data_IF_535282660701
#
_entry.id   IF_535282660701
#
_cell.length_a   1.000
_cell.length_b   1.000
_cell.length_c   1.000
_cell.angle_alpha   90.00
_cell.angle_beta   90.00
_cell.angle_gamma   90.00
#
_symmetry.space_group_name_H-M   'P 1'
#
loop_
_entity.id
_entity.type
_entity.pdbx_description
1 polymer ?
#
# COMPACT_ATOMS: atom_id res chain seq x y z
N UNK A 1 35.13 -13.07 -20.75
CA UNK A 1 34.35 -12.30 -20.00
C UNK A 1 33.82 -13.13 -19.33
N UNK A 2 33.83 -12.14 -18.06
CA UNK A 2 33.56 -13.16 -16.69
C UNK A 2 31.78 -13.55 -16.79
N UNK A 3 31.31 -14.59 -16.78
CA UNK A 3 29.72 -14.88 -16.49
C UNK A 3 29.48 -14.90 -15.05
N UNK A 4 29.27 -13.02 -14.49
CA UNK A 4 28.75 -12.93 -13.10
C UNK A 4 27.58 -13.23 -13.10
N UNK A 5 27.18 -14.74 -12.64
CA UNK A 5 25.86 -15.38 -12.13
C UNK A 5 25.75 -14.42 -11.22
N UNK A 6 24.05 -13.69 -11.78
CA UNK A 6 23.67 -13.24 -10.74
C UNK A 6 22.87 -13.60 -9.09
N UNK A 7 23.46 -12.94 -8.43
CA UNK A 7 22.84 -13.86 -7.55
C UNK A 7 21.31 -13.94 -7.15
N UNK A 8 20.58 -15.46 -7.23
CA UNK A 8 19.64 -15.81 -6.52
C UNK A 8 18.40 -14.79 -5.95
N UNK A 9 17.09 -14.55 -6.35
CA UNK A 9 16.59 -13.57 -5.07
C UNK A 9 16.07 -14.50 -4.26
N UNK A 10 15.92 -14.16 -3.01
CA UNK A 10 15.61 -14.86 -1.75
C UNK A 10 14.37 -14.14 -1.14
N UNK A 11 13.77 -15.32 -0.59
CA UNK A 11 12.02 -14.67 0.06
C UNK A 11 12.44 -13.52 1.25
N UNK A 12 13.65 -13.61 1.88
CA UNK A 12 14.45 -13.02 2.84
C UNK A 12 14.65 -11.55 2.46
N UNK A 13 15.06 -11.18 0.65
CA UNK A 13 15.34 -10.14 0.05
C UNK A 13 14.19 -9.28 -0.24
N UNK A 14 13.17 -10.21 -0.63
CA UNK A 14 12.14 -9.61 -1.33
C UNK A 14 11.40 -9.22 0.12
N UNK A 15 11.28 -9.83 1.32
CA UNK A 15 10.54 -9.12 2.68
C UNK A 15 10.78 -7.98 3.20
N UNK A 16 12.60 -8.12 3.10
CA UNK A 16 13.49 -6.74 3.43
C UNK A 16 13.14 -5.69 2.46
N UNK A 17 13.30 -5.63 1.61
CA UNK A 17 12.72 -4.94 0.68
C UNK A 17 11.02 -4.09 0.33
N UNK A 18 10.24 -5.28 0.89
CA UNK A 18 9.16 -5.07 0.85
C UNK A 18 8.82 -3.94 2.13
N UNK A 19 9.42 -4.44 3.04
CA UNK A 19 9.15 -3.55 4.51
C UNK A 19 9.62 -2.43 4.33
N UNK A 20 11.19 -2.20 3.85
CA UNK A 20 11.63 -0.77 3.29
C UNK A 20 11.34 0.00 2.49
N UNK A 21 10.49 -0.21 1.59
CA UNK A 21 9.86 0.20 0.63
C UNK A 21 8.35 0.41 1.81
N UNK A 22 7.73 -0.06 1.94
CA UNK A 22 6.56 0.58 2.77
C UNK A 22 6.72 1.16 3.54
N UNK A 23 7.83 1.85 4.80
CA UNK A 23 8.16 1.99 5.71
C UNK A 23 8.07 3.79 5.09
N UNK A 24 9.37 3.55 3.83
CA UNK A 24 10.25 4.42 2.68
C UNK A 24 8.29 4.94 2.56
N UNK A 25 7.70 4.69 1.85
CA UNK A 25 6.49 5.33 1.36
C UNK A 25 5.25 6.06 2.55
N UNK A 26 5.39 5.47 3.80
CA UNK A 26 4.69 6.14 4.60
C UNK A 26 5.41 7.46 5.29
N UNK A 27 6.39 7.40 5.48
CA UNK A 27 7.35 8.12 5.75
C UNK A 27 7.03 9.90 4.22
N UNK A 28 6.97 8.73 3.19
CA UNK A 28 6.70 10.35 2.41
C UNK A 28 5.76 10.84 2.12
N UNK A 29 4.08 9.71 2.23
CA UNK A 29 3.04 10.77 2.69
C UNK A 29 2.97 10.87 4.08
N UNK A 30 3.50 10.85 5.10
CA UNK A 30 3.82 11.62 6.22
C UNK A 30 4.21 12.83 6.36
N UNK A 31 5.15 12.80 5.40
CA UNK A 31 5.86 14.84 5.40
C UNK A 31 5.07 15.26 4.06
N UNK A 32 4.33 14.70 3.18
CA UNK A 32 3.38 15.54 2.22
C UNK A 32 2.53 15.98 3.24
N UNK A 33 1.64 15.25 3.22
CA UNK A 33 0.03 15.49 4.57
C UNK A 33 0.62 15.22 5.95
N UNK A 34 1.29 16.69 6.55
CA UNK A 34 1.60 16.51 7.93
C UNK A 34 0.77 17.01 8.78
N UNK A 35 -0.51 17.10 8.79
CA UNK A 35 -1.74 17.50 9.05
C UNK A 35 -3.20 16.17 8.98
N UNK A 36 -2.75 15.32 8.54
CA UNK A 36 -4.05 14.15 7.91
C UNK A 36 -3.39 13.46 8.88
N UNK A 37 -4.87 12.47 9.31
CA UNK A 37 -4.70 11.56 9.81
C UNK A 37 -4.81 10.50 9.01
N UNK A 38 -3.60 9.66 8.84
CA UNK A 38 -3.78 8.37 8.54
C UNK A 38 -4.27 7.23 9.60
N UNK A 39 -5.52 6.73 8.67
CA UNK A 39 -6.26 5.40 9.61
C UNK A 39 -6.13 4.09 8.91
N UNK A 40 -5.85 3.85 7.38
CA UNK A 40 -5.27 2.83 6.53
C UNK A 40 -3.81 2.79 5.75
N UNK A 41 -3.42 1.62 5.60
CA UNK A 41 -2.44 1.43 4.44
C UNK A 41 -2.68 0.11 4.50
N UNK A 42 -2.82 0.10 2.56
CA UNK A 42 -2.89 -0.89 1.58
C UNK A 42 -1.75 -1.66 0.89
N UNK A 43 -1.51 -2.39 1.15
CA UNK A 43 -0.27 -3.13 -0.35
C UNK A 43 -1.30 -3.32 -1.47
N UNK A 44 -1.22 -3.24 -2.59
CA UNK A 44 -1.63 -3.41 -3.78
C UNK A 44 -0.28 -4.26 -4.45
N UNK A 45 -0.96 -5.42 -5.17
CA UNK A 45 -0.38 -6.51 -6.11
C UNK A 45 -0.98 -6.35 -7.55
N UNK A 46 -0.55 -5.66 -8.56
CA UNK A 46 -0.89 -5.74 -9.58
C UNK A 46 -1.06 -7.26 -10.52
N UNK A 47 -1.78 -7.69 -10.79
CA UNK A 47 -1.53 -8.86 -11.54
C UNK A 47 -0.87 -9.19 -12.81
N UNK A 48 -0.67 -7.83 -13.24
CA UNK A 48 -0.31 -7.74 -15.27
C UNK A 48 1.19 -7.33 -15.15
N UNK A 49 2.24 -7.50 -14.14
CA UNK A 49 3.85 -7.29 -14.14
C UNK A 49 4.34 -7.39 -12.80
N UNK A 50 3.83 -8.78 -11.87
CA UNK A 50 4.32 -8.66 -10.71
C UNK A 50 4.70 -7.46 -9.65
N UNK A 51 4.07 -6.66 -9.41
CA UNK A 51 4.50 -4.81 -9.00
C UNK A 51 3.90 -5.05 -7.81
N UNK A 52 4.16 -4.51 -6.63
CA UNK A 52 3.64 -4.05 -5.54
C UNK A 52 3.83 -2.09 -5.51
N UNK A 53 2.62 -2.01 -4.70
CA UNK A 53 2.45 -0.59 -4.64
C UNK A 53 1.86 -0.71 -3.62
N UNK A 54 2.05 1.34 -3.01
CA UNK A 54 1.08 1.45 -1.66
C UNK A 54 -0.02 2.84 -2.01
N UNK A 55 -0.64 2.53 -1.13
CA UNK A 55 -1.66 3.30 -1.04
C UNK A 55 -2.29 3.68 0.67
N UNK A 56 -2.66 5.00 0.80
CA UNK A 56 -2.50 5.38 2.07
C UNK A 56 -3.90 6.17 1.92
N UNK A 57 -5.01 5.90 3.28
CA UNK A 57 -6.16 6.73 3.44
C UNK A 57 -5.65 7.30 4.37
N UNK A 58 -6.52 8.92 4.19
CA UNK A 58 -6.40 9.54 5.73
C UNK A 58 -7.79 10.29 5.87
N UNK A 59 -8.35 10.37 6.94
CA UNK A 59 -9.77 11.42 7.46
C UNK A 59 -9.75 12.04 6.90
N UNK A 60 -8.99 12.88 6.25
CA UNK A 60 -9.00 14.46 5.71
C UNK A 60 -9.31 14.30 4.40
N UNK A 61 -8.70 13.19 3.39
CA UNK A 61 -8.85 12.87 2.14
C UNK A 61 -10.31 12.48 2.54
N UNK A 62 -10.43 11.28 3.15
CA UNK A 62 -11.83 11.15 3.09
C UNK A 62 -12.86 11.75 3.11
N UNK A 63 -12.63 12.72 3.79
CA UNK A 63 -13.64 13.92 4.18
C UNK A 63 -13.77 14.61 2.78
N UNK A 64 -12.97 15.12 2.06
CA UNK A 64 -12.71 16.18 1.09
C UNK A 64 -13.13 14.72 -0.36
N UNK A 65 -12.96 13.60 -0.52
CA UNK A 65 -13.65 12.81 -1.28
C UNK A 65 -15.26 12.75 -0.89
N UNK A 66 -15.67 12.72 0.24
CA UNK A 66 -17.31 12.44 0.62
C UNK A 66 -18.16 13.39 0.15
N UNK A 67 -17.29 14.87 0.58
CA UNK A 67 -18.12 16.30 0.20
C UNK A 67 -18.60 16.41 -1.47
N UNK A 68 -17.13 16.24 -2.63
CA UNK A 68 -17.23 15.78 -3.67
C UNK A 68 -17.94 14.98 -4.51
N UNK A 69 -18.02 13.52 -3.96
CA UNK A 69 -19.11 12.73 -4.07
C UNK A 69 -20.62 13.02 -3.68
N UNK A 70 -20.83 13.88 -2.57
CA UNK A 70 -22.31 14.45 -2.48
C UNK A 70 -22.42 15.09 -3.32
N UNK A 71 -22.18 15.82 -3.67
CA UNK A 71 -22.97 16.88 -4.67
C UNK A 71 -22.83 16.63 -6.27
N UNK A 72 -22.17 15.22 -6.10
CA UNK A 72 -22.79 14.42 -7.76
C UNK A 72 -23.58 13.60 -7.73
N UNK A 73 -23.75 12.90 -6.82
CA UNK A 73 -24.86 11.54 -6.75
C UNK A 73 -26.27 12.53 -6.79
N UNK A 74 -27.34 11.54 -6.48
CA UNK A 74 -28.50 11.25 -6.02
C UNK A 74 -28.98 12.05 -4.88
N UNK A 75 -29.83 12.69 -4.34
CA UNK A 75 -29.97 12.78 -2.85
C UNK A 75 -30.21 11.58 -2.03
N UNK A 76 -29.13 11.29 -1.51
CA UNK A 76 -29.47 10.30 -0.16
C UNK A 76 -30.26 10.77 0.82
N UNK A 77 -31.45 9.62 0.85
CA UNK A 77 -32.27 9.61 2.02
C UNK A 77 -32.02 9.48 2.94
N UNK A 78 -31.38 10.47 3.95
CA UNK A 78 -30.81 9.79 5.43
C UNK A 78 -30.66 11.15 6.38
N UNK A 79 -30.89 10.44 7.59
CA UNK A 79 -30.67 12.22 8.50
C UNK A 79 -29.15 12.87 7.59
N UNK A 80 -28.20 11.98 7.79
CA UNK A 80 -26.93 12.43 7.76
C UNK A 80 -26.04 12.00 6.33
N UNK A 81 -26.68 12.42 5.24
CA UNK A 81 -25.86 12.19 3.84
C UNK A 81 -24.46 11.98 4.11
N UNK A 82 -23.88 13.02 4.28
CA UNK A 82 -22.19 12.88 4.39
C UNK A 82 -22.07 12.29 5.09
N UNK A 83 -22.15 11.54 6.43
CA UNK A 83 -21.75 11.10 7.20
C UNK A 83 -22.33 9.56 6.86
N UNK A 84 -23.24 8.94 6.06
CA UNK A 84 -23.67 8.16 5.56
C UNK A 84 -22.84 7.97 4.11
N UNK A 85 -22.44 8.43 3.19
CA UNK A 85 -21.71 8.72 2.59
C UNK A 85 -20.20 8.13 2.78
N UNK A 86 -19.34 9.28 3.33
CA UNK A 86 -18.38 8.90 4.47
C UNK A 86 -18.15 7.35 5.19
N UNK A 87 -19.02 6.81 5.42
CA UNK A 87 -19.58 5.29 6.17
C UNK A 87 -18.88 4.64 5.13
N UNK A 88 -19.78 4.96 3.83
CA UNK A 88 -19.47 3.66 2.70
C UNK A 88 -17.95 3.44 1.98
N UNK A 89 -17.46 5.03 1.91
CA UNK A 89 -16.04 5.36 1.08
C UNK A 89 -15.52 5.34 1.86
N UNK A 90 -15.12 4.69 3.32
CA UNK A 90 -14.01 4.60 3.92
C UNK A 90 -13.19 3.11 3.76
N UNK A 91 -13.81 2.31 3.26
CA UNK A 91 -13.21 0.98 2.46
C UNK A 91 -13.70 0.99 1.21
N UNK A 92 -14.17 1.61 0.53
CA UNK A 92 -14.60 1.29 -0.92
C UNK A 92 -13.34 1.10 -1.69
N UNK A 93 -12.34 1.43 -1.32
CA UNK A 93 -10.84 1.25 -1.85
C UNK A 93 -10.19 2.09 -2.26
N UNK A 94 -9.04 1.96 -2.59
CA UNK A 94 -7.52 3.13 -3.27
C UNK A 94 -8.28 4.42 -3.81
N UNK A 95 -9.04 4.13 -5.08
CA UNK A 95 -9.48 4.95 -5.99
C UNK A 95 -10.46 5.80 -5.57
N UNK A 96 -11.00 5.57 -4.78
CA UNK A 96 -12.12 6.52 -3.83
C UNK A 96 -11.35 7.15 -2.37
N UNK A 97 -10.15 8.25 -2.75
CA UNK A 97 -9.92 9.26 -2.10
C UNK A 97 -8.53 8.74 -1.39
N UNK A 98 -8.40 7.79 -1.34
CA UNK A 98 -6.99 7.24 -1.18
C UNK A 98 -5.77 8.10 -2.02
N UNK A 99 -4.07 7.89 -1.07
CA UNK A 99 -3.17 8.74 -1.58
C UNK A 99 -2.51 7.34 -2.47
N UNK A 100 -2.91 6.79 -3.53
CA UNK A 100 -2.48 6.25 -4.72
C UNK A 100 -1.29 7.10 -5.40
N UNK A 101 -0.10 7.07 -5.40
CA UNK A 101 0.83 7.82 -6.61
C UNK A 101 1.81 6.88 -6.74
N UNK A 102 2.18 6.52 -7.81
CA UNK A 102 3.50 6.48 -8.57
C UNK A 102 4.88 6.38 -8.14
N UNK A 103 4.69 5.80 -7.03
CA UNK A 103 5.94 6.53 -6.02
C UNK A 103 7.10 5.41 -6.15
N UNK A 104 8.20 6.11 -6.60
CA UNK A 104 9.40 4.73 -6.33
C UNK A 104 10.34 4.74 -4.82
N UNK A 105 9.37 4.33 -4.14
CA UNK A 105 9.52 3.86 -2.90
C UNK A 105 9.41 2.19 -3.46
N UNK A 106 8.63 1.68 -4.18
CA UNK A 106 8.45 0.26 -3.82
C UNK A 106 9.19 -0.05 -5.31
N UNK A 107 10.12 0.57 -5.83
CA UNK A 107 11.42 0.53 -7.11
C UNK A 107 11.98 -0.75 -6.71
N UNK A 108 12.85 -0.37 -5.06
CA UNK A 108 13.90 -1.47 -5.21
C UNK A 108 12.91 -2.98 -4.94
N UNK A 109 12.16 -3.23 -4.59
CA UNK A 109 11.10 -4.21 -4.38
C UNK A 109 11.06 -4.97 -5.89
N UNK A 110 9.83 -4.00 -6.59
CA UNK A 110 9.86 -4.42 -8.07
C UNK A 110 11.03 -4.84 -8.76
N UNK A 111 12.04 -4.60 -8.63
CA UNK A 111 13.33 -4.82 -9.35
C UNK A 111 13.47 -5.94 -9.12
N UNK A 112 13.61 -6.33 -7.61
CA UNK A 112 13.50 -7.76 -7.66
C UNK A 112 12.89 -8.71 -7.82
N UNK A 113 11.32 -8.49 -7.48
CA UNK A 113 10.29 -9.20 -7.92
C UNK A 113 10.38 -9.32 -9.49
N UNK A 114 10.66 -8.32 -10.36
CA UNK A 114 11.29 -8.96 -12.20
C UNK A 114 12.21 -9.32 -12.12
N UNK A 115 13.09 -10.03 -11.25
CA UNK A 115 14.69 -10.25 -11.33
C UNK A 115 14.15 -12.02 -10.81
N UNK A 116 13.48 -12.18 -10.14
CA UNK A 116 13.26 -13.66 -9.68
C UNK A 116 12.85 -14.40 -11.07
N UNK A 117 13.27 -15.95 -11.03
CA UNK A 117 13.35 -16.62 -12.33
C UNK A 117 11.49 -17.12 -12.08
N UNK A 118 11.11 -16.68 -13.76
CA UNK A 118 10.10 -17.24 -13.83
C UNK A 118 9.32 -18.56 -12.79
N UNK A 119 9.91 -19.59 -12.63
CA UNK A 119 9.49 -20.79 -11.93
C UNK A 119 9.27 -20.17 -10.24
N UNK A 120 10.21 -19.56 -9.68
CA UNK A 120 9.94 -19.15 -8.25
C UNK A 120 8.85 -18.16 -8.06
N UNK A 121 8.80 -17.19 -9.26
CA UNK A 121 7.75 -16.54 -8.75
C UNK A 121 5.91 -17.40 -9.40
N UNK A 122 6.24 -18.21 -9.99
CA UNK A 122 4.91 -18.96 -9.91
C UNK A 122 4.95 -20.19 -8.51
N UNK A 123 5.59 -20.39 -7.67
CA UNK A 123 5.59 -20.75 -6.53
C UNK A 123 5.48 -19.31 -5.33
N UNK A 124 5.61 -18.37 -5.69
CA UNK A 124 5.44 -17.23 -5.15
C UNK A 124 3.89 -16.31 -5.41
N UNK A 125 3.69 -16.81 -6.88
CA UNK A 125 2.28 -16.55 -7.33
C UNK A 125 0.87 -17.29 -6.54
N UNK A 126 1.44 -17.99 -6.71
CA UNK A 126 0.84 -19.38 -5.43
C UNK A 126 -0.03 -19.45 -3.84
N UNK A 127 0.06 -17.97 -3.58
CA UNK A 127 -0.13 -17.50 -2.30
C UNK A 127 0.99 -16.79 -1.26
N UNK A 128 2.52 -16.79 -2.02
CA UNK A 128 3.32 -16.31 -1.16
C UNK A 128 3.78 -15.22 -1.11
N UNK A 129 3.37 -14.18 -2.14
CA UNK A 129 3.43 -12.82 -2.22
C UNK A 129 2.21 -12.28 -1.65
N UNK A 130 1.15 -12.61 -1.51
CA UNK A 130 0.07 -12.06 -0.82
C UNK A 130 0.43 -12.32 0.62
N UNK A 131 0.93 -13.66 1.27
CA UNK A 131 1.19 -14.05 2.42
C UNK A 131 2.81 -13.16 2.77
N UNK A 132 3.62 -12.55 2.28
CA UNK A 132 4.48 -11.77 2.51
C UNK A 132 4.01 -10.45 2.75
N UNK A 133 3.13 -9.66 1.97
CA UNK A 133 2.04 -8.54 1.99
C UNK A 133 1.75 -8.95 3.26
N UNK A 134 1.16 -9.78 3.73
CA UNK A 134 0.57 -9.58 4.90
C UNK A 134 1.46 -10.10 6.29
N UNK A 135 1.83 -10.97 6.31
CA UNK A 135 3.67 -10.97 6.93
C UNK A 135 4.26 -8.91 7.39
N UNK A 136 4.32 -8.90 6.51
CA UNK A 136 4.87 -7.49 6.07
C UNK A 136 3.94 -6.08 7.23
N UNK A 137 2.80 -6.47 6.99
CA UNK A 137 1.84 -5.36 7.14
C UNK A 137 1.57 -5.60 8.42
N UNK A 138 1.63 -7.17 9.12
CA UNK A 138 1.45 -7.32 10.38
C UNK A 138 2.73 -6.71 10.96
N UNK A 139 4.11 -7.56 10.89
CA UNK A 139 5.34 -6.72 11.30
C UNK A 139 4.97 -4.96 11.35
N UNK A 140 4.90 -4.05 10.53
CA UNK A 140 4.68 -2.86 10.79
C UNK A 140 3.72 -2.58 11.63
N UNK A 141 2.63 -3.02 12.28
CA UNK A 141 1.43 -2.76 13.17
C UNK A 141 2.43 -2.83 14.48
N UNK A 142 2.67 -3.97 14.19
CA UNK A 142 3.67 -4.74 15.69
C UNK A 142 4.51 -3.61 15.98
N UNK A 143 5.07 -3.17 15.13
CA UNK A 143 6.52 -2.31 15.16
C UNK A 143 5.71 -0.74 15.53
N UNK A 144 4.56 -0.40 15.19
CA UNK A 144 3.77 0.47 15.86
C UNK A 144 3.42 0.88 17.14
N UNK A 145 2.83 -0.45 17.39
CA UNK A 145 2.16 -0.54 18.54
C UNK A 145 3.42 -0.07 19.79
N UNK A 146 4.69 -0.53 19.45
CA UNK A 146 5.99 -0.50 20.56
C UNK A 146 6.36 0.76 20.54
N UNK A 147 6.02 1.99 19.75
CA UNK A 147 6.50 3.51 19.20
C UNK A 147 7.54 3.14 19.11
N UNK A 148 8.40 2.21 17.83
CA UNK A 148 9.60 2.02 17.41
C UNK A 148 9.71 2.82 15.72
N UNK A 149 8.35 3.13 15.52
CA UNK A 149 8.39 3.80 14.19
C UNK A 149 8.34 5.16 14.46
N UNK A 150 8.02 5.98 15.23
CA UNK A 150 7.76 7.37 15.95
C UNK A 150 9.07 8.34 15.64
N UNK A 151 10.01 7.53 15.95
CA UNK A 151 11.38 8.35 16.15
C UNK A 151 12.04 8.49 14.91
#
# INVERSE_FOLDING_TARGET
MANTKKKPVTREAICSALRSSAEDYLRRVAKAHPSETMYAFLLEISCEGFSVHGAVATEEALGRHSQNQLEKVRPIRTPDPLATLRSCLRWAGPEDGWYQQPDTAFDPVNRLLSRAETEALYEMYDGSLHELCIQTLRAMDEALDRDEMTQ
#
